data_IF_300912856929
#
_entry.id   IF_300912856929
#
_cell.length_a   1.000
_cell.length_b   1.000
_cell.length_c   1.000
_cell.angle_alpha   90.00
_cell.angle_beta   90.00
_cell.angle_gamma   90.00
#
_symmetry.space_group_name_H-M   'P 1'
#
loop_
_entity.id
_entity.type
_entity.pdbx_description
1 polymer ?
#
# COMPACT_ATOMS: atom_id res chain seq x y z
N UNK A 1 -49.46 12.10 20.39
CA UNK A 1 -48.29 12.48 20.50
C UNK A 1 -47.07 11.00 20.17
N UNK A 2 -47.55 9.74 20.27
CA UNK A 2 -47.31 8.47 19.79
C UNK A 2 -46.19 8.56 18.63
N UNK A 3 -47.02 8.73 17.75
CA UNK A 3 -46.51 9.09 16.27
C UNK A 3 -45.30 9.99 15.86
N UNK A 4 -45.37 11.42 16.61
CA UNK A 4 -44.27 12.02 16.38
C UNK A 4 -43.12 11.39 17.18
N UNK A 5 -43.16 11.10 18.15
CA UNK A 5 -42.20 10.17 18.42
C UNK A 5 -41.65 9.09 18.51
N UNK A 6 -42.21 8.37 17.29
CA UNK A 6 -41.60 7.39 16.56
C UNK A 6 -40.89 7.96 15.53
N UNK A 7 -41.68 8.51 14.76
CA UNK A 7 -40.98 9.64 14.00
C UNK A 7 -39.47 9.68 14.14
N UNK A 8 -39.35 10.27 15.40
CA UNK A 8 -38.24 11.36 16.28
C UNK A 8 -36.72 9.81 16.29
N UNK A 9 -37.18 9.21 16.61
CA UNK A 9 -36.27 7.70 17.04
C UNK A 9 -36.62 7.01 15.59
N UNK A 10 -37.21 7.33 14.41
CA UNK A 10 -36.14 6.42 13.20
C UNK A 10 -35.36 7.69 13.00
N UNK A 11 -35.18 9.11 12.39
CA UNK A 11 -34.56 10.28 12.19
C UNK A 11 -33.28 9.72 13.05
N UNK A 12 -33.62 9.63 14.52
CA UNK A 12 -32.45 9.47 15.24
C UNK A 12 -31.48 8.88 14.58
N UNK A 13 -32.04 7.41 14.91
CA UNK A 13 -31.71 6.24 14.09
C UNK A 13 -30.90 6.08 13.20
N UNK A 14 -31.94 6.32 11.88
CA UNK A 14 -30.88 7.07 10.92
C UNK A 14 -30.01 7.64 10.88
N UNK A 15 -29.57 8.51 11.35
CA UNK A 15 -28.52 9.78 11.88
C UNK A 15 -27.34 8.92 12.67
N UNK A 16 -27.94 8.10 13.60
CA UNK A 16 -26.82 6.83 14.03
C UNK A 16 -25.88 6.21 12.95
N UNK A 17 -26.94 5.09 11.91
CA UNK A 17 -26.63 4.89 10.91
C UNK A 17 -25.75 5.18 9.99
N UNK A 18 -26.30 6.77 9.92
CA UNK A 18 -25.26 7.68 8.63
C UNK A 18 -23.55 8.13 9.27
N UNK A 19 -23.55 7.45 10.88
CA UNK A 19 -22.36 7.59 11.32
C UNK A 19 -21.42 6.60 11.28
N UNK A 20 -21.83 5.32 10.51
CA UNK A 20 -20.52 4.49 10.04
C UNK A 20 -19.91 5.02 9.35
N UNK A 21 -18.88 6.04 9.56
CA UNK A 21 -17.77 5.94 8.95
C UNK A 21 -17.14 4.89 7.76
N UNK A 22 -17.99 5.04 7.00
CA UNK A 22 -16.16 4.56 5.62
C UNK A 22 -15.39 5.78 6.04
N UNK A 23 -14.65 5.21 6.73
CA UNK A 23 -13.40 5.64 6.44
C UNK A 23 -12.36 5.18 5.48
N UNK A 24 -12.10 6.38 4.44
CA UNK A 24 -11.07 6.47 3.58
C UNK A 24 -9.87 5.38 3.01
N UNK A 25 -10.03 4.69 2.12
CA UNK A 25 -8.52 3.80 1.59
C UNK A 25 -7.84 4.92 1.84
N UNK A 26 -6.58 4.62 3.15
CA UNK A 26 -5.41 5.60 2.83
C UNK A 26 -4.57 4.97 1.63
N UNK A 27 -4.32 5.67 0.59
CA UNK A 27 -3.33 5.22 -0.73
C UNK A 27 -2.44 6.89 -0.60
N UNK A 28 -1.32 5.84 -0.44
CA UNK A 28 0.28 6.41 -0.20
C UNK A 28 0.87 6.25 -1.42
N UNK A 29 1.27 6.74 -2.31
CA UNK A 29 2.32 6.61 -3.05
C UNK A 29 3.33 7.07 -3.27
N UNK A 30 4.41 6.24 -2.83
CA UNK A 30 6.15 7.21 -2.72
C UNK A 30 6.64 6.70 -4.47
N UNK A 31 7.57 7.44 -5.07
CA UNK A 31 8.40 7.98 -5.73
C UNK A 31 10.01 7.12 -5.63
N UNK A 32 10.66 5.93 -5.99
CA UNK A 32 11.53 5.95 -5.93
C UNK A 32 12.77 5.44 -7.15
N UNK A 33 14.01 5.96 -6.97
CA UNK A 33 15.20 6.27 -7.98
C UNK A 33 16.14 5.35 -7.65
N UNK A 34 16.83 4.29 -8.92
CA UNK A 34 17.88 4.17 -9.15
C UNK A 34 18.70 4.53 -10.36
N UNK A 35 20.31 4.24 -9.86
CA UNK A 35 20.84 4.89 -10.98
C UNK A 35 21.59 3.21 -11.36
N UNK A 36 21.89 3.44 -12.51
CA UNK A 36 22.93 2.53 -13.03
C UNK A 36 23.39 2.89 -14.52
N UNK A 37 24.69 2.20 -15.20
CA UNK A 37 25.43 2.60 -15.82
C UNK A 37 25.96 1.30 -16.92
N UNK A 38 25.67 0.97 -18.03
CA UNK A 38 25.62 0.29 -18.76
C UNK A 38 26.84 0.62 -20.04
N UNK A 39 27.58 -0.18 -20.86
CA UNK A 39 28.51 0.29 -21.58
C UNK A 39 27.78 0.46 -22.52
N UNK A 40 26.58 0.17 -23.07
CA UNK A 40 25.74 0.25 -24.28
C UNK A 40 24.92 1.73 -23.99
N UNK A 41 24.60 2.07 -23.21
CA UNK A 41 23.24 2.91 -23.15
C UNK A 41 23.88 4.22 -21.89
N UNK A 42 25.03 4.22 -21.26
CA UNK A 42 25.84 5.26 -20.17
C UNK A 42 24.65 4.84 -18.94
N UNK A 43 25.05 6.04 -18.12
CA UNK A 43 24.14 6.47 -16.70
C UNK A 43 22.66 6.64 -17.41
N UNK A 44 22.07 5.80 -16.82
CA UNK A 44 20.40 6.16 -17.07
C UNK A 44 19.67 5.45 -15.39
N UNK A 45 18.36 6.12 -15.29
CA UNK A 45 17.31 6.34 -14.03
C UNK A 45 16.98 5.36 -14.06
N UNK A 46 16.08 4.41 -13.51
CA UNK A 46 15.35 3.84 -13.06
C UNK A 46 14.33 3.83 -12.17
N UNK A 47 13.06 4.39 -12.62
CA UNK A 47 11.91 4.49 -11.22
C UNK A 47 10.86 4.14 -11.48
N UNK A 48 10.39 4.04 -10.44
CA UNK A 48 8.91 3.71 -10.04
C UNK A 48 8.29 3.79 -8.76
N UNK A 49 7.01 3.79 -8.42
CA UNK A 49 6.20 4.27 -7.35
C UNK A 49 5.52 3.18 -7.32
N UNK A 50 5.74 3.09 -5.82
CA UNK A 50 4.90 2.03 -4.78
C UNK A 50 3.54 2.69 -4.60
N UNK A 51 2.55 1.61 -4.51
CA UNK A 51 0.91 2.40 -3.61
C UNK A 51 0.78 1.33 -3.07
N UNK A 52 0.44 1.91 -2.03
CA UNK A 52 -0.57 0.48 -1.27
C UNK A 52 -1.67 1.26 0.01
N UNK A 53 -2.76 0.06 0.02
CA UNK A 53 -3.86 0.80 0.47
C UNK A 53 -4.59 -0.67 0.93
N UNK A 54 -5.33 -0.40 2.71
CA UNK A 54 -5.93 -1.08 3.24
C UNK A 54 -7.18 -1.11 3.62
N UNK A 55 -8.07 -1.83 4.31
CA UNK A 55 -9.46 -1.79 4.96
C UNK A 55 -8.56 -1.79 6.39
N UNK A 56 -9.38 -0.98 6.92
CA UNK A 56 -9.57 -0.72 8.65
C UNK A 56 -10.93 -1.02 9.23
N UNK A 57 -10.79 -2.13 10.17
CA UNK A 57 -12.19 -2.66 11.06
C UNK A 57 -11.63 -1.97 12.18
N UNK A 58 -12.60 -1.26 12.91
CA UNK A 58 -12.78 -0.78 14.49
C UNK A 58 -13.62 -1.62 15.56
N UNK A 59 -13.22 -2.61 15.75
CA UNK A 59 -14.11 -3.39 16.97
C UNK A 59 -13.19 -2.68 18.14
N UNK A 60 -13.83 -2.03 19.27
CA UNK A 60 -13.08 -1.68 20.46
C UNK A 60 -13.55 -3.08 21.47
N UNK A 61 -12.64 -3.05 21.87
CA UNK A 61 -11.02 -2.44 21.77
C UNK A 61 -9.87 -3.66 20.50
N UNK A 62 -10.20 -4.31 20.27
CA UNK A 62 -9.62 -5.43 19.09
C UNK A 62 -9.88 -4.71 17.86
N UNK A 63 -8.65 -4.00 16.95
CA UNK A 63 -8.95 -3.31 15.58
C UNK A 63 -7.89 -4.28 15.09
N UNK A 64 -8.24 -4.44 13.60
CA UNK A 64 -8.00 -4.95 12.53
C UNK A 64 -7.63 -4.08 10.97
N UNK A 65 -6.33 -4.93 10.58
CA UNK A 65 -6.04 -4.46 9.36
C UNK A 65 -6.47 -5.80 8.02
N UNK A 66 -6.91 -5.33 7.00
CA UNK A 66 -7.27 -6.59 5.93
C UNK A 66 -7.77 -5.69 4.99
N UNK A 67 -7.51 -7.00 3.68
CA UNK A 67 -7.76 -6.43 2.49
C UNK A 67 -6.55 -5.97 2.08
N UNK A 68 -5.51 -5.91 1.97
CA UNK A 68 -4.24 -5.39 1.39
C UNK A 68 -4.20 -5.08 0.40
N UNK A 69 -4.32 -3.84 -0.45
CA UNK A 69 -3.70 -3.86 -1.97
C UNK A 69 -2.32 -2.98 -1.97
N UNK A 70 -1.55 -3.82 -2.86
CA UNK A 70 -0.02 -3.46 -3.02
C UNK A 70 0.40 -3.41 -4.74
N UNK A 71 0.63 -2.09 -5.21
CA UNK A 71 1.52 -2.02 -6.66
C UNK A 71 2.67 -1.53 -6.66
N UNK A 72 3.26 -2.09 -7.54
CA UNK A 72 4.48 -1.23 -8.09
C UNK A 72 4.18 -0.96 -9.45
N UNK A 73 4.32 0.50 -10.26
CA UNK A 73 4.38 1.15 -11.55
C UNK A 73 5.27 2.15 -12.08
N UNK A 74 5.60 1.92 -13.24
CA UNK A 74 5.71 3.04 -13.75
C UNK A 74 5.10 3.97 -14.81
N UNK A 75 4.80 5.25 -14.48
CA UNK A 75 3.71 5.53 -15.29
C UNK A 75 4.06 6.22 -16.84
N UNK A 76 5.85 6.17 -16.99
CA UNK A 76 6.25 6.70 -18.63
C UNK A 76 7.60 5.80 -17.96
N UNK A 77 7.55 4.48 -18.37
CA UNK A 77 8.70 3.82 -18.70
C UNK A 77 9.75 4.22 -19.61
N UNK A 78 10.54 3.93 -19.18
CA UNK A 78 11.98 4.20 -20.70
C UNK A 78 11.54 3.53 -21.73
N UNK A 79 12.24 4.03 -23.00
CA UNK A 79 12.12 3.12 -23.93
C UNK A 79 12.59 2.19 -23.92
N UNK A 80 11.67 1.20 -24.64
CA UNK A 80 11.75 -0.55 -24.67
C UNK A 80 13.07 -0.96 -24.28
N UNK A 81 13.64 -0.42 -25.54
CA UNK A 81 15.16 -0.88 -25.63
C UNK A 81 16.04 -0.94 -24.78
N UNK A 82 16.03 0.30 -23.29
CA UNK A 82 16.85 -0.29 -22.21
C UNK A 82 16.65 -1.20 -21.47
N UNK A 83 15.38 -1.50 -20.93
CA UNK A 83 14.47 -2.67 -20.47
C UNK A 83 14.09 -1.65 -19.08
N UNK A 84 13.11 -1.68 -18.38
CA UNK A 84 12.91 -1.44 -17.48
C UNK A 84 12.85 -1.72 -15.56
N UNK A 85 13.70 -2.94 -15.96
CA UNK A 85 14.04 -3.74 -14.58
C UNK A 85 12.74 -4.63 -14.44
N UNK A 86 13.07 -5.06 -13.34
CA UNK A 86 11.81 -5.77 -12.45
C UNK A 86 12.22 -5.56 -11.18
N UNK A 87 10.59 -5.27 -10.53
CA UNK A 87 10.52 -5.06 -8.98
C UNK A 87 9.71 -6.32 -8.64
N UNK A 88 9.96 -6.64 -6.97
CA UNK A 88 9.20 -7.61 -6.45
C UNK A 88 8.83 -6.96 -5.11
N UNK A 89 7.58 -7.47 -4.74
CA UNK A 89 7.41 -7.64 -3.01
C UNK A 89 8.28 -8.55 -2.12
N UNK A 90 8.82 -7.83 -1.12
CA UNK A 90 9.34 -8.23 0.09
C UNK A 90 8.39 -8.76 0.89
N UNK A 91 7.56 -7.57 1.72
CA UNK A 91 6.69 -7.38 2.27
C UNK A 91 6.30 -6.39 3.16
N UNK A 92 5.18 -6.15 4.00
CA UNK A 92 4.91 -4.91 4.16
C UNK A 92 4.79 -5.07 6.22
N UNK A 93 5.52 -4.41 6.58
CA UNK A 93 5.24 -4.04 8.07
C UNK A 93 4.33 -3.31 8.75
N UNK A 94 3.98 -2.93 9.37
CA UNK A 94 2.87 -2.85 10.24
C UNK A 94 3.55 -2.00 11.65
N UNK A 95 3.61 -0.69 11.77
CA UNK A 95 4.60 -0.08 13.16
C UNK A 95 3.69 0.79 13.44
N UNK A 96 3.23 0.88 14.87
CA UNK A 96 2.46 2.21 15.87
C UNK A 96 3.63 2.75 15.19
N UNK A 97 2.75 4.12 14.85
CA UNK A 97 3.87 5.43 14.01
C UNK A 97 4.20 6.10 15.42
N UNK A 98 3.40 6.37 16.56
CA UNK A 98 3.92 7.15 17.77
C UNK A 98 5.01 6.38 18.79
N UNK A 99 5.25 4.76 18.40
CA UNK A 99 6.77 4.34 19.50
C UNK A 99 7.76 3.70 18.50
N UNK A 100 7.20 3.54 17.04
CA UNK A 100 7.91 2.70 16.24
C UNK A 100 7.55 1.24 16.61
N UNK A 101 6.45 0.70 17.68
CA UNK A 101 6.62 -0.96 17.86
C UNK A 101 5.72 -1.77 16.24
N UNK A 102 6.80 -2.61 16.53
CA UNK A 102 6.08 -3.61 15.21
C UNK A 102 4.84 -4.13 15.72
N UNK A 103 3.94 -4.30 14.79
CA UNK A 103 2.46 -4.84 15.18
C UNK A 103 2.51 -5.98 14.51
N UNK A 104 2.89 -6.20 13.27
CA UNK A 104 2.74 -7.26 12.51
C UNK A 104 3.30 -6.98 11.41
N UNK A 105 3.55 -8.70 10.42
CA UNK A 105 4.13 -8.02 9.16
C UNK A 105 3.56 -9.17 7.72
N UNK A 106 3.52 -8.59 6.57
CA UNK A 106 2.95 -10.00 5.86
C UNK A 106 3.74 -9.97 4.72
N UNK A 107 4.73 -11.24 4.61
CA UNK A 107 5.39 -11.49 3.86
C UNK A 107 4.69 -11.34 2.36
N UNK A 108 5.57 -11.75 1.08
CA UNK A 108 5.20 -11.55 0.07
C UNK A 108 4.70 -12.73 -0.52
N UNK A 109 4.46 -14.25 0.60
CA UNK A 109 3.74 -15.10 0.34
C UNK A 109 2.13 -15.12 0.67
N UNK A 110 1.60 -14.48 1.34
CA UNK A 110 0.40 -13.45 1.86
C UNK A 110 -0.21 -13.18 0.50
N UNK A 111 0.35 -12.44 -0.40
CA UNK A 111 -0.15 -11.96 -1.39
C UNK A 111 -0.53 -12.72 -2.77
N UNK A 112 -1.37 -12.40 -3.65
CA UNK A 112 -1.65 -12.86 -4.68
C UNK A 112 -1.85 -11.84 -6.06
N UNK A 113 -2.32 -12.42 -6.80
CA UNK A 113 -2.22 -11.13 -7.82
C UNK A 113 -3.66 -10.65 -7.84
N UNK A 114 -3.90 -9.58 -7.80
CA UNK A 114 -5.07 -8.42 -7.67
C UNK A 114 -5.88 -8.72 -8.40
N UNK A 115 -7.35 -9.66 -7.47
CA UNK A 115 -8.56 -10.52 -8.91
C UNK A 115 -9.87 -9.22 -9.43
N UNK A 116 -9.71 -7.93 -8.47
CA UNK A 116 -10.24 -7.41 -9.18
C UNK A 116 -9.50 -6.21 -10.19
N UNK A 117 -8.17 -5.94 -10.46
CA UNK A 117 -7.25 -5.40 -11.17
C UNK A 117 -7.45 -3.81 -10.37
N UNK A 118 -6.37 -3.57 -10.83
CA UNK A 118 -6.17 -2.11 -10.83
C UNK A 118 -6.24 -1.38 -12.27
N UNK A 119 -6.84 -0.08 -11.78
CA UNK A 119 -7.22 0.97 -13.25
C UNK A 119 -5.79 2.01 -13.98
N UNK A 120 -5.23 1.06 -14.73
CA UNK A 120 -4.07 1.80 -15.36
C UNK A 120 -4.29 2.78 -16.13
N UNK A 121 -2.96 3.55 -16.04
CA UNK A 121 -3.43 4.82 -17.27
C UNK A 121 -2.45 4.28 -19.01
N UNK A 122 -3.10 3.83 -19.64
CA UNK A 122 -2.64 3.67 -20.87
C UNK A 122 -0.80 3.92 -20.80
N UNK A 123 -0.23 2.62 -21.42
CA UNK A 123 1.04 2.54 -21.26
C UNK A 123 1.88 2.72 -19.79
N UNK A 124 1.29 2.56 -19.03
CA UNK A 124 1.62 2.14 -17.62
C UNK A 124 2.52 0.69 -17.37
N UNK A 125 3.60 0.40 -17.15
CA UNK A 125 4.38 -0.28 -16.85
C UNK A 125 4.20 -0.74 -15.43
N UNK A 126 3.33 -1.71 -15.05
CA UNK A 126 3.15 -2.62 -13.71
C UNK A 126 4.06 -3.20 -13.89
N UNK A 127 4.37 -3.01 -12.32
CA UNK A 127 5.91 -4.63 -12.04
C UNK A 127 4.96 -5.21 -11.42
N UNK A 128 4.01 -5.02 -10.29
CA UNK A 128 3.17 -5.94 -9.84
C UNK A 128 1.97 -5.33 -9.13
N UNK A 129 0.84 -5.87 -9.11
CA UNK A 129 -0.58 -5.53 -8.95
C UNK A 129 -1.19 -6.49 -7.67
N UNK A 130 -0.84 -6.38 -6.73
CA UNK A 130 -1.35 -7.54 -5.44
C UNK A 130 -2.22 -7.04 -4.79
N UNK A 131 -3.01 -8.98 -4.01
CA UNK A 131 -4.01 -8.14 -2.99
C UNK A 131 -3.44 -9.67 -2.17
N UNK A 132 -3.77 -9.40 -0.36
CA UNK A 132 -3.81 -9.84 0.39
C UNK A 132 -5.02 -9.93 1.45
N UNK A 133 -5.74 -11.31 1.70
CA UNK A 133 -7.32 -10.98 2.44
C UNK A 133 -6.54 -11.29 4.18
N UNK A 134 -4.99 -11.23 4.54
CA UNK A 134 -4.56 -11.59 5.72
C UNK A 134 -5.35 -10.60 6.83
N UNK A 135 -5.15 -10.85 8.11
CA UNK A 135 -5.57 -9.60 8.86
C UNK A 135 -4.43 -9.40 9.84
N UNK A 136 -3.79 -8.39 10.21
CA UNK A 136 -3.47 -7.98 11.40
C UNK A 136 -4.29 -6.98 12.26
N UNK A 137 -4.36 -7.76 13.48
CA UNK A 137 -4.96 -7.22 14.62
C UNK A 137 -3.96 -7.11 15.60
N UNK A 138 -4.75 -5.69 16.21
CA UNK A 138 -4.05 -5.23 17.22
C UNK A 138 -4.72 -4.93 18.36
N UNK A 139 -4.78 -5.01 19.62
CA UNK A 139 -5.00 -4.28 20.77
C UNK A 139 -5.02 -2.61 20.86
N UNK A 140 -6.05 -1.86 20.67
CA UNK A 140 -5.60 -0.72 21.31
C UNK A 140 -7.09 0.23 21.94
N UNK A 141 -7.16 0.75 23.12
CA UNK A 141 -8.51 1.31 23.75
C UNK A 141 -8.48 2.65 23.57
N UNK A 142 -7.11 3.61 22.82
CA UNK A 142 -7.43 4.81 21.74
C UNK A 142 -7.45 4.72 20.33
N UNK A 143 -7.76 5.70 19.86
CA UNK A 143 -7.13 5.54 18.67
C UNK A 143 -5.60 5.92 18.56
N UNK A 144 -4.91 5.28 17.37
CA UNK A 144 -3.94 4.85 17.21
C UNK A 144 -3.63 5.12 15.26
N UNK A 145 -2.35 5.70 15.41
CA UNK A 145 -2.25 6.09 14.14
C UNK A 145 -1.04 4.74 14.32
N UNK A 146 -1.23 3.99 12.52
CA UNK A 146 -0.49 2.93 12.12
C UNK A 146 0.74 3.04 10.75
N UNK A 147 1.77 2.84 10.24
CA UNK A 147 2.42 3.24 9.48
C UNK A 147 3.05 1.83 9.09
N UNK A 148 2.70 1.78 7.37
CA UNK A 148 3.05 0.72 6.66
C UNK A 148 4.13 0.57 5.85
N UNK A 149 5.27 0.08 6.12
CA UNK A 149 6.36 -0.12 5.15
C UNK A 149 6.76 -1.24 4.67
N UNK A 150 6.75 -0.90 2.89
CA UNK A 150 6.16 -1.97 1.79
C UNK A 150 7.90 -1.71 1.43
N UNK A 151 8.24 -2.94 1.46
CA UNK A 151 9.54 -3.82 1.01
C UNK A 151 9.88 -4.27 0.10
N UNK A 152 10.69 -3.57 -1.20
CA UNK A 152 11.05 -4.13 -2.61
C UNK A 152 11.93 -4.00 -2.79
N UNK A 153 12.34 -5.13 -3.55
CA UNK A 153 13.49 -5.46 -4.36
C UNK A 153 13.55 -5.11 -5.64
N UNK A 154 14.17 -4.41 -6.36
CA UNK A 154 14.58 -4.22 -7.87
C UNK A 154 16.36 -4.89 -8.11
N UNK A 155 15.23 -5.46 -9.47
CA UNK A 155 16.56 -5.89 -10.13
C UNK A 155 17.05 -5.07 -11.90
N UNK A 156 17.87 -4.79 -12.25
CA UNK A 156 18.61 -5.03 -13.25
C UNK A 156 18.88 -5.96 -14.32
N UNK A 157 18.77 -6.14 -15.76
CA UNK A 157 19.99 -6.78 -16.22
C UNK A 157 21.08 -6.66 -15.68
N UNK A 158 21.71 -7.97 -16.04
CA UNK A 158 23.54 -7.79 -15.63
C UNK A 158 24.03 -7.26 -16.58
N UNK A 159 23.79 -6.48 -17.23
CA UNK A 159 24.90 -5.69 -18.33
C UNK A 159 24.78 -4.12 -17.52
N UNK A 160 23.73 -4.07 -16.88
CA UNK A 160 23.77 -2.93 -15.97
C UNK A 160 24.20 -2.78 -14.19
N UNK A 161 25.14 -1.58 -14.37
CA UNK A 161 26.23 -1.54 -12.95
C UNK A 161 25.67 -0.80 -12.39
N UNK A 162 24.88 -1.40 -11.48
CA UNK A 162 24.19 -0.18 -10.28
C UNK A 162 24.99 0.42 -9.42
N UNK A 163 24.76 1.67 -8.86
CA UNK A 163 25.54 2.51 -8.19
C UNK A 163 25.18 2.11 -6.67
N UNK A 164 25.61 0.65 -6.37
CA UNK A 164 24.96 0.34 -4.85
C UNK A 164 23.60 -0.52 -5.33
N UNK A 165 23.03 -1.28 -4.75
CA UNK A 165 21.62 -1.66 -3.48
C UNK A 165 21.10 -2.51 -3.11
N UNK A 166 20.89 -2.63 -1.69
CA UNK A 166 19.64 -3.34 -1.52
C UNK A 166 18.66 -2.00 -1.18
N UNK A 167 17.23 -2.22 -1.51
CA UNK A 167 16.48 -0.99 -1.06
C UNK A 167 15.72 -1.07 -0.15
N UNK A 168 15.44 -0.41 0.71
CA UNK A 168 14.13 -0.37 1.85
C UNK A 168 13.89 1.09 1.07
N UNK A 169 12.29 0.85 1.52
CA UNK A 169 11.70 1.87 1.20
C UNK A 169 10.59 2.06 2.46
N UNK A 170 10.44 3.11 3.05
CA UNK A 170 9.60 3.26 3.91
C UNK A 170 8.22 4.08 3.44
N UNK A 171 7.20 3.61 3.27
CA UNK A 171 5.72 4.80 3.41
C UNK A 171 5.37 4.82 4.38
N UNK A 172 4.73 5.95 4.89
CA UNK A 172 4.08 6.54 6.17
C UNK A 172 2.69 6.45 5.98
N UNK A 173 2.32 6.05 6.84
CA UNK A 173 0.29 5.94 6.84
C UNK A 173 0.40 6.78 8.33
N UNK A 174 -1.03 7.68 8.08
CA UNK A 174 -1.69 8.35 9.16
C UNK A 174 -2.94 7.66 9.03
N UNK A 175 -3.21 6.61 9.96
CA UNK A 175 -4.62 6.37 10.61
C UNK A 175 -4.90 7.14 11.26
#
# INVERSE_FOLDING_TARGET
MIKKTLTLVIIVTLLIIQNSTMVFAANTQNYIRHYAWSSDWGAKIFAFYIDYSASNYTNYPMKYIQNHYVSAFNQQPLNPEIGNGNCYLVGIDFTDSSSGTLIGTLDSSKFIKNPNGSIWNPNTLVYFDLYSSSIISYYSTSVKTINASVETIFHLDPSWIPSNWTDYTNLSFTF
#
